data_IF_113357560217
#
_entry.id   IF_113357560217
#
_cell.length_a   1.000
_cell.length_b   1.000
_cell.length_c   1.000
_cell.angle_alpha   90.00
_cell.angle_beta   90.00
_cell.angle_gamma   90.00
#
_symmetry.space_group_name_H-M   'P 1'
#
loop_
_entity.id
_entity.type
_entity.pdbx_description
1 polymer ?
#
# COMPACT_ATOMS: atom_id res chain seq x y z
N UNK A 1 -6.92 10.55 0.84
CA UNK A 1 -7.39 9.89 1.15
C UNK A 1 -7.05 8.99 -0.05
N UNK A 2 -6.65 8.50 -0.02
CA UNK A 2 -5.83 7.63 -1.08
C UNK A 2 -6.87 6.22 -1.66
N UNK A 3 -7.40 6.51 -2.38
CA UNK A 3 -8.33 5.53 -3.67
C UNK A 3 -8.26 3.92 -3.54
N UNK A 4 -7.03 3.45 -2.90
CA UNK A 4 -6.82 2.02 -3.14
C UNK A 4 -7.46 1.32 -2.47
N UNK A 5 -7.87 -0.06 -3.49
CA UNK A 5 -8.62 -1.11 -2.83
C UNK A 5 -8.19 -2.65 -2.21
N UNK A 6 -8.16 -2.96 -1.24
CA UNK A 6 -7.63 -4.64 -0.98
C UNK A 6 -8.19 -5.67 -1.95
N UNK A 7 -7.73 -7.09 -1.64
CA UNK A 7 -8.74 -8.12 -2.82
C UNK A 7 -9.55 -7.92 -2.33
N UNK A 8 -10.60 -7.59 -1.32
CA UNK A 8 -12.37 -7.78 -1.54
C UNK A 8 -12.36 -6.96 -2.03
N UNK A 9 -11.69 -5.84 -2.34
CA UNK A 9 -12.67 -4.69 -2.83
C UNK A 9 -12.78 -3.75 -2.22
N UNK A 10 -12.46 -3.38 -0.89
CA UNK A 10 -12.61 -2.78 -0.34
C UNK A 10 -11.80 -2.07 0.30
N UNK A 11 -11.62 -0.72 1.52
CA UNK A 11 -10.89 0.33 1.18
C UNK A 11 -9.19 -0.84 1.54
N UNK A 12 -8.12 -0.13 1.22
CA UNK A 12 -6.94 -0.92 1.56
C UNK A 12 -6.76 -0.09 2.78
N UNK A 13 -6.10 -0.92 4.17
CA UNK A 13 -5.85 -0.62 5.18
C UNK A 13 -4.29 -0.52 5.22
N UNK A 14 -3.38 -0.36 6.50
CA UNK A 14 -2.09 -0.12 7.06
C UNK A 14 -1.81 -1.41 6.48
N UNK A 15 -0.63 -1.28 6.23
CA UNK A 15 0.48 -3.12 6.40
C UNK A 15 1.10 -2.66 7.70
N UNK A 16 1.87 -1.94 8.22
CA UNK A 16 2.92 -1.33 9.38
C UNK A 16 3.66 0.19 9.70
N UNK A 17 3.16 0.59 10.40
CA UNK A 17 4.13 1.41 10.86
C UNK A 17 5.15 1.83 11.84
N UNK A 18 5.33 0.63 12.14
CA UNK A 18 6.60 0.18 13.01
C UNK A 18 6.92 -1.45 13.23
N UNK A 19 7.85 -1.51 11.85
CA UNK A 19 8.37 -0.69 11.02
C UNK A 19 7.49 0.19 9.82
N UNK A 20 7.95 1.22 10.00
CA UNK A 20 7.03 1.86 8.42
C UNK A 20 7.21 1.24 7.29
N UNK A 21 6.25 0.79 6.70
CA UNK A 21 6.14 0.09 4.97
C UNK A 21 5.79 0.90 4.27
N UNK A 22 5.75 -0.12 2.90
CA UNK A 22 5.13 0.45 1.52
C UNK A 22 6.01 1.32 0.71
N UNK A 23 6.30 1.00 -0.27
CA UNK A 23 6.68 1.75 -1.62
C UNK A 23 6.63 2.72 -1.30
N UNK A 24 5.77 4.03 -1.33
CA UNK A 24 5.99 5.48 -0.60
C UNK A 24 6.27 5.67 0.35
N UNK A 25 6.00 4.75 1.34
CA UNK A 25 6.81 4.86 2.87
C UNK A 25 5.53 5.73 3.74
N UNK A 26 4.22 5.34 3.54
CA UNK A 26 3.19 6.02 4.07
C UNK A 26 2.17 4.55 4.93
N UNK A 27 3.03 3.39 5.28
CA UNK A 27 2.55 2.03 5.65
C UNK A 27 1.08 1.71 5.29
N UNK A 28 1.09 2.05 3.92
CA UNK A 28 0.51 0.94 3.21
C UNK A 28 0.74 0.09 1.71
N UNK A 29 0.43 -1.10 1.64
CA UNK A 29 0.74 -1.56 0.75
C UNK A 29 0.26 -1.60 -1.07
N UNK A 30 0.11 -0.01 -0.97
CA UNK A 30 -0.12 0.56 -2.38
C UNK A 30 0.92 1.01 -3.25
N UNK A 31 0.55 0.88 -4.38
CA UNK A 31 1.18 1.22 -5.59
C UNK A 31 0.63 1.93 -6.61
N UNK A 32 1.76 2.12 -7.49
CA UNK A 32 1.88 3.12 -8.73
C UNK A 32 2.67 3.16 -9.86
N UNK A 33 2.82 4.18 -10.61
CA UNK A 33 3.49 3.75 -12.07
C UNK A 33 5.27 3.95 -12.08
N UNK A 34 5.53 4.21 -10.73
CA UNK A 34 6.87 4.43 -10.37
C UNK A 34 7.65 2.56 -9.17
N UNK A 35 6.73 2.20 -9.23
CA UNK A 35 6.29 0.52 -8.19
C UNK A 35 6.57 -0.43 -9.22
N UNK A 36 7.94 -0.39 -10.23
CA UNK A 36 8.05 -1.77 -10.96
C UNK A 36 7.99 -2.72 -10.16
N UNK A 37 8.33 -2.90 -8.72
CA UNK A 37 8.59 -4.32 -8.22
C UNK A 37 7.11 -5.10 -7.43
N UNK A 38 6.00 -3.39 -7.77
CA UNK A 38 4.91 -3.93 -7.05
C UNK A 38 5.03 -4.78 -6.05
N UNK A 39 5.24 -3.39 -4.57
CA UNK A 39 5.10 -3.78 -3.13
C UNK A 39 3.44 -3.99 -2.75
N UNK A 40 3.13 -5.05 -3.21
CA UNK A 40 1.56 -5.03 -3.09
C UNK A 40 0.76 -6.38 -2.36
N UNK A 41 1.97 -6.45 -1.39
CA UNK A 41 1.63 -8.65 -0.47
C UNK A 41 1.67 -7.89 0.95
#
# INVERSE_FOLDING_TARGET
>A
MNGSKNVLGGALLACSYAPLTGFYRDGCCETGPDDLGRHII
#
